data_IF_205341684450
#
_entry.id   IF_205341684450
#
_cell.length_a   1.000
_cell.length_b   1.000
_cell.length_c   1.000
_cell.angle_alpha   90.00
_cell.angle_beta   90.00
_cell.angle_gamma   90.00
#
_symmetry.space_group_name_H-M   'P 1'
#
loop_
_entity.id
_entity.type
_entity.pdbx_description
1 polymer ?
#
# COMPACT_ATOMS: atom_id res chain seq x y z
N UNK A 1 1.41 4.12 19.38
CA UNK A 1 1.85 4.01 17.30
C UNK A 1 2.52 5.31 17.61
N UNK A 2 3.63 5.54 17.18
CA UNK A 2 4.37 6.28 16.43
C UNK A 2 3.92 6.78 15.33
N UNK A 3 4.35 7.75 14.96
CA UNK A 3 4.20 7.92 13.30
C UNK A 3 4.42 7.69 12.09
N UNK A 4 6.08 6.87 12.52
CA UNK A 4 6.37 6.12 11.78
C UNK A 4 6.02 4.59 11.64
N UNK A 5 5.72 3.99 12.85
CA UNK A 5 4.60 2.71 12.31
C UNK A 5 3.55 3.01 11.91
N UNK A 6 3.01 4.28 12.00
CA UNK A 6 1.52 3.92 11.00
C UNK A 6 2.18 4.24 9.54
N UNK A 7 3.06 5.17 9.41
CA UNK A 7 3.38 4.75 8.09
C UNK A 7 3.97 3.42 7.17
N UNK A 8 4.27 2.37 8.21
CA UNK A 8 4.90 1.58 8.09
C UNK A 8 3.48 0.22 7.78
N UNK A 9 2.76 0.47 8.69
CA UNK A 9 1.40 0.15 9.17
C UNK A 9 0.55 0.48 7.39
N UNK A 10 -0.02 1.41 7.19
CA UNK A 10 -0.45 1.64 6.09
C UNK A 10 0.11 1.16 4.61
N UNK A 11 1.06 0.92 4.41
CA UNK A 11 2.16 0.70 3.46
C UNK A 11 1.96 -0.86 3.53
N UNK A 12 2.01 -1.32 4.79
CA UNK A 12 2.20 -3.28 4.71
C UNK A 12 0.47 -3.45 4.71
N UNK A 13 -0.18 -2.95 4.68
CA UNK A 13 -2.11 -3.24 4.48
C UNK A 13 -2.27 -3.33 3.29
N UNK A 14 -1.63 -2.29 2.09
CA UNK A 14 -2.05 -2.45 1.21
C UNK A 14 -1.93 -3.28 -0.01
N UNK A 15 -0.43 -4.68 1.22
CA UNK A 15 -0.29 -5.92 0.55
C UNK A 15 0.20 -5.74 -0.86
N UNK A 16 0.36 -6.79 -1.59
CA UNK A 16 1.29 -7.13 -2.65
C UNK A 16 1.44 -6.21 -3.54
N UNK A 17 0.27 -5.35 -3.95
CA UNK A 17 -0.26 -4.82 -4.95
C UNK A 17 0.63 -3.53 -4.55
N UNK A 18 0.89 -3.12 -3.61
CA UNK A 18 1.53 -1.81 -3.16
C UNK A 18 1.21 -0.67 -3.03
N UNK A 19 1.23 0.21 -2.41
CA UNK A 19 0.78 1.65 -2.21
C UNK A 19 1.22 2.96 -3.23
N UNK A 20 0.50 3.74 -3.57
CA UNK A 20 0.63 5.10 -4.47
C UNK A 20 1.14 6.20 -3.58
N UNK A 21 1.78 7.00 -4.18
CA UNK A 21 2.29 8.21 -2.88
C UNK A 21 0.71 8.62 -2.55
N UNK A 22 0.66 8.95 -3.43
CA UNK A 22 -0.91 9.98 -3.33
C UNK A 22 -2.11 9.13 -2.62
N UNK A 23 -2.14 7.60 -2.65
CA UNK A 23 -2.83 6.85 -1.74
C UNK A 23 -2.55 6.57 -0.30
N UNK A 24 -1.09 6.76 0.24
CA UNK A 24 -0.54 6.81 1.47
C UNK A 24 -1.24 8.13 2.02
N UNK A 25 -0.89 9.21 1.08
CA UNK A 25 -1.43 10.72 1.93
C UNK A 25 -3.05 11.02 2.17
N UNK A 26 -3.77 10.14 1.21
CA UNK A 26 -5.42 9.90 1.29
C UNK A 26 -5.75 8.90 2.72
N UNK A 27 -5.00 8.11 2.72
CA UNK A 27 -4.98 7.11 4.25
C UNK A 27 -4.52 7.99 5.29
N UNK A 28 -3.23 8.11 5.65
CA UNK A 28 -2.55 8.87 6.98
C UNK A 28 -3.54 9.92 6.70
N UNK A 29 -4.01 10.85 5.77
CA UNK A 29 -5.35 11.97 6.29
C UNK A 29 -6.83 11.58 6.97
N UNK A 30 -7.24 10.25 6.39
CA UNK A 30 -8.22 9.73 6.94
C UNK A 30 -8.29 8.66 8.29
N UNK A 31 -7.35 7.61 8.84
CA UNK A 31 -6.62 7.13 9.47
C UNK A 31 -7.25 7.33 11.20
N UNK A 32 -7.89 6.70 11.65
CA UNK A 32 -8.08 6.71 12.75
C UNK A 32 -7.27 5.85 13.74
N UNK A 33 -6.51 6.43 15.02
CA UNK A 33 -6.39 7.12 15.50
C UNK A 33 -5.98 8.34 14.65
N UNK A 34 -6.63 9.82 14.33
CA UNK A 34 -5.77 11.20 13.44
C UNK A 34 -4.63 10.68 13.29
N UNK A 35 -3.73 10.61 12.28
CA UNK A 35 -2.08 10.98 12.19
C UNK A 35 -1.64 12.23 12.91
N UNK A 36 -0.99 11.96 13.55
CA UNK A 36 -0.45 12.78 14.52
C UNK A 36 0.70 14.18 13.73
N UNK A 37 1.04 13.71 12.54
CA UNK A 37 2.11 15.21 11.90
C UNK A 37 0.83 15.53 10.73
N UNK A 38 1.37 16.71 10.62
CA UNK A 38 0.45 17.74 8.91
C UNK A 38 1.03 16.82 8.18
N UNK A 39 -0.18 16.79 6.93
CA UNK A 39 0.79 16.52 5.85
C UNK A 39 0.87 17.37 4.74
N UNK A 40 1.25 18.58 5.35
CA UNK A 40 1.95 19.69 4.54
C UNK A 40 3.37 19.52 3.36
N UNK A 41 3.87 19.82 2.37
CA UNK A 41 5.05 19.59 1.48
C UNK A 41 6.04 19.48 2.22
N UNK A 42 6.15 19.97 3.65
CA UNK A 42 7.48 19.75 4.26
C UNK A 42 7.49 18.46 4.73
N UNK A 43 6.48 17.93 5.78
CA UNK A 43 6.00 16.93 6.13
C UNK A 43 6.09 15.91 5.31
N UNK A 44 5.56 16.01 4.43
CA UNK A 44 5.57 14.26 3.30
C UNK A 44 6.88 14.09 2.91
N UNK A 45 7.99 15.59 2.57
CA UNK A 45 9.30 15.38 2.28
C UNK A 45 10.00 14.69 3.58
N UNK A 46 9.72 14.95 4.64
CA UNK A 46 10.65 14.18 5.85
C UNK A 46 9.85 13.00 5.96
N UNK A 47 8.80 12.68 5.68
CA UNK A 47 8.34 11.46 5.67
C UNK A 47 8.67 10.60 4.77
N UNK A 48 8.89 11.06 3.76
CA UNK A 48 9.54 10.38 1.87
C UNK A 48 11.30 10.17 2.81
N UNK A 49 12.21 11.17 3.29
CA UNK A 49 13.54 10.90 3.57
C UNK A 49 13.66 9.89 4.69
N UNK A 50 12.99 10.22 5.53
CA UNK A 50 13.33 9.58 7.42
C UNK A 50 12.61 8.34 7.62
N UNK A 51 11.58 7.71 6.73
CA UNK A 51 10.73 6.66 7.14
C UNK A 51 10.84 6.05 5.75
N UNK A 52 9.94 6.60 4.62
CA UNK A 52 9.79 5.55 3.35
C UNK A 52 11.00 5.55 2.72
N UNK A 53 11.99 6.02 2.24
CA UNK A 53 12.88 5.71 1.31
C UNK A 53 13.98 4.48 2.21
N UNK A 54 14.14 5.18 3.57
CA UNK A 54 15.38 4.46 4.42
C UNK A 54 15.03 3.37 4.99
N UNK A 55 13.56 2.67 4.64
CA UNK A 55 13.36 1.29 5.39
C UNK A 55 13.48 0.00 4.76
N UNK A 56 14.11 -0.38 5.36
CA UNK A 56 14.87 -1.88 4.28
C UNK A 56 14.18 -3.00 3.71
N UNK A 57 13.33 -3.10 4.77
CA UNK A 57 11.43 -3.71 4.18
C UNK A 57 10.77 -3.11 3.05
N UNK A 58 11.19 -2.12 2.68
CA UNK A 58 10.38 -1.64 1.40
C UNK A 58 11.16 -1.55 -0.01
N UNK A 59 10.62 -1.79 -1.21
CA UNK A 59 10.64 -1.68 -2.53
C UNK A 59 9.73 -0.75 -3.02
N UNK A 60 10.40 -0.14 -4.21
CA UNK A 60 9.69 0.27 -5.22
C UNK A 60 9.58 -0.40 -6.11
N UNK A 61 8.48 -0.45 -6.94
CA UNK A 61 7.87 -0.74 -8.38
C UNK A 61 7.32 0.20 -9.17
N UNK A 62 7.57 0.27 -10.22
CA UNK A 62 7.27 0.85 -11.43
C UNK A 62 5.94 -0.27 -12.01
N UNK A 63 5.07 0.33 -11.66
CA UNK A 63 3.74 -0.61 -12.35
C UNK A 63 3.72 -0.33 -14.30
N UNK A 64 2.95 -0.98 -14.91
CA UNK A 64 2.94 -1.28 -16.55
C UNK A 64 2.08 0.06 -16.82
N UNK A 65 1.29 0.27 -16.14
CA UNK A 65 0.46 1.21 -16.32
C UNK A 65 -0.03 2.06 -15.13
N UNK A 66 -0.28 3.39 -14.61
CA UNK A 66 -0.92 4.33 -13.86
C UNK A 66 -1.76 3.63 -12.88
N UNK A 67 -1.87 3.54 -11.76
CA UNK A 67 -3.21 3.00 -11.18
C UNK A 67 -4.43 3.89 -10.63
N UNK A 68 -5.55 3.62 -11.00
CA UNK A 68 -6.69 4.35 -10.50
C UNK A 68 -6.77 5.02 -9.36
N UNK A 69 -7.00 6.45 -9.17
CA UNK A 69 -6.97 7.00 -8.12
C UNK A 69 -7.78 6.12 -7.55
N UNK A 70 -7.13 6.13 -6.02
CA UNK A 70 -8.33 5.64 -4.87
C UNK A 70 -9.34 6.66 -4.35
N UNK A 71 -10.72 6.14 -4.70
CA UNK A 71 -11.82 7.17 -3.96
C UNK A 71 -12.31 6.31 -3.06
N UNK A 72 -11.64 6.94 -1.70
CA UNK A 72 -11.94 6.11 -0.39
C UNK A 72 -13.23 6.91 0.02
N UNK A 73 -14.74 6.58 -1.05
CA UNK A 73 -15.72 6.85 -0.38
C UNK A 73 -15.88 6.41 0.60
N UNK A 74 -16.54 7.49 1.71
CA UNK A 74 -17.08 6.78 2.68
C UNK A 74 -18.17 5.50 2.64
N UNK A 75 -17.61 3.84 2.79
CA UNK A 75 -18.37 3.44 2.59
C UNK A 75 -18.98 3.15 3.70
N UNK A 76 -18.83 3.97 4.92
CA UNK A 76 -20.23 3.54 6.00
C UNK A 76 -21.30 4.64 6.38
N UNK A 77 -21.89 5.12 5.25
CA UNK A 77 -22.77 5.85 5.43
C UNK A 77 -23.74 4.84 5.63
N UNK A 78 -25.05 5.65 7.35
CA UNK A 78 -25.59 4.73 7.68
C UNK A 78 -26.83 5.17 7.05
N UNK A 79 -26.84 5.83 5.95
CA UNK A 79 -28.04 5.92 4.95
C UNK A 79 -27.91 5.06 3.69
N UNK A 80 -29.21 4.21 4.23
CA UNK A 80 -29.63 3.05 3.25
C UNK A 80 -29.22 2.92 1.79
N UNK A 81 -29.68 4.56 1.38
CA UNK A 81 -29.70 4.42 0.32
C UNK A 81 -28.42 4.75 -0.41
N UNK A 82 -27.53 5.78 0.51
CA UNK A 82 -26.08 6.08 0.37
C UNK A 82 -25.27 4.33 0.11
N UNK A 83 -25.94 3.50 1.28
CA UNK A 83 -25.27 2.00 0.92
C UNK A 83 -25.66 1.89 -0.24
N UNK A 84 -26.52 2.03 -0.77
CA UNK A 84 -26.92 0.31 -1.93
C UNK A 84 -26.50 1.72 -3.49
N UNK A 85 -26.22 2.73 -3.36
CA UNK A 85 -25.55 3.64 -4.47
C UNK A 85 -24.28 3.10 -3.98
N UNK A 86 -23.41 3.19 -3.02
CA UNK A 86 -22.22 2.61 -2.90
C UNK A 86 -22.02 0.92 -3.16
N UNK A 87 -22.97 0.06 -2.78
CA UNK A 87 -22.53 -1.23 -3.52
C UNK A 87 -22.81 -1.09 -4.95
N UNK A 88 -23.81 -0.45 -6.00
CA UNK A 88 -23.93 -0.23 -6.92
C UNK A 88 -22.48 0.23 -7.97
N UNK A 89 -22.21 1.26 -7.37
CA UNK A 89 -20.50 1.62 -8.05
C UNK A 89 -18.96 0.88 -7.96
N UNK A 90 -19.31 -0.29 -6.90
CA UNK A 90 -18.66 -1.27 -6.60
C UNK A 90 -18.84 -2.19 -7.46
N UNK A 91 -19.94 -2.47 -8.57
CA UNK A 91 -20.24 -3.12 -9.67
C UNK A 91 -20.06 -2.91 -10.83
N UNK A 92 -19.95 -1.31 -10.66
CA UNK A 92 -20.48 -0.73 -11.95
C UNK A 92 -18.48 0.19 -12.50
N UNK A 93 -17.80 -0.02 -11.25
CA UNK A 93 -16.17 0.70 -11.81
C UNK A 93 -15.45 -0.46 -12.11
N UNK A 94 -13.76 -0.38 -13.33
CA UNK A 94 -13.19 -1.28 -12.79
C UNK A 94 -12.22 -0.92 -11.66
N UNK A 95 -12.57 -2.09 -10.78
CA UNK A 95 -11.83 -2.40 -9.68
C UNK A 95 -10.52 -1.93 -9.30
N UNK A 96 -9.39 -1.09 -9.21
CA UNK A 96 -8.50 -0.31 -8.97
C UNK A 96 -7.52 -1.50 -8.31
N UNK A 97 -8.32 -2.43 -7.66
CA UNK A 97 -7.12 -3.91 -6.99
C UNK A 97 -8.19 -5.19 -7.31
N UNK A 98 -7.68 -5.66 -8.90
CA UNK A 98 -8.48 -6.51 -9.23
C UNK A 98 -7.98 -8.07 -8.35
N UNK A 99 -8.73 -9.09 -7.72
CA UNK A 99 -8.07 -10.23 -7.44
C UNK A 99 -7.58 -10.72 -8.15
N UNK A 100 -5.78 -11.22 -7.70
CA UNK A 100 -5.05 -11.71 -8.42
C UNK A 100 -4.33 -12.77 -7.34
N UNK A 101 -4.85 -13.42 -7.19
CA UNK A 101 -4.00 -14.11 -6.22
C UNK A 101 -2.48 -14.94 -6.32
N UNK A 102 -1.20 -14.58 -5.68
CA UNK A 102 -0.13 -15.22 -6.04
C UNK A 102 0.47 -16.26 -4.67
N UNK A 103 1.10 -17.22 -5.19
CA UNK A 103 1.91 -17.96 -4.44
C UNK A 103 3.18 -18.75 -5.02
N UNK A 104 4.27 -17.92 -4.93
CA UNK A 104 5.20 -17.65 -5.14
C UNK A 104 6.15 -18.44 -3.82
N UNK A 105 6.29 -19.87 -4.21
CA UNK A 105 7.32 -20.41 -3.18
C UNK A 105 8.62 -20.43 -3.19
N UNK A 106 9.11 -19.84 -4.09
CA UNK A 106 10.46 -19.41 -4.09
C UNK A 106 11.13 -18.78 -3.98
N UNK A 107 10.01 -17.58 -3.67
CA UNK A 107 10.70 -15.73 -3.30
C UNK A 107 10.16 -15.76 -1.70
N UNK A 108 9.45 -16.93 -1.63
CA UNK A 108 8.63 -16.74 -0.30
C UNK A 108 7.01 -15.66 -0.48
N UNK A 109 6.54 -15.46 -1.61
CA UNK A 109 5.70 -14.24 -1.55
C UNK A 109 4.08 -14.74 -2.10
N UNK A 110 3.19 -14.63 -1.16
CA UNK A 110 1.76 -14.58 -1.48
C UNK A 110 1.01 -13.25 -1.02
N UNK A 111 0.29 -13.27 -1.73
CA UNK A 111 -1.11 -11.89 -1.90
C UNK A 111 -1.81 -12.05 -3.13
N UNK A 112 -2.02 -10.51 -3.14
CA UNK A 112 -2.95 -10.11 -4.73
C UNK A 112 -2.07 -9.41 -5.24
N UNK A 113 -1.83 -9.25 -6.56
CA UNK A 113 -1.27 -8.37 -7.40
C UNK A 113 -1.47 -8.65 -9.02
N UNK A 114 -2.18 -7.95 -9.84
CA UNK A 114 -2.17 -8.40 -10.80
C UNK A 114 -0.83 -8.10 -11.58
N UNK A 115 -0.23 -7.58 -11.38
CA UNK A 115 0.98 -6.45 -12.27
C UNK A 115 2.29 -7.51 -11.08
N UNK A 116 2.00 -8.63 -10.87
CA UNK A 116 3.28 -8.85 -10.03
C UNK A 116 4.66 -9.57 -10.88
N UNK A 117 4.27 -10.00 -11.82
CA UNK A 117 4.98 -10.41 -13.06
C UNK A 117 5.37 -9.44 -13.92
N UNK A 118 5.07 -8.80 -14.32
CA UNK A 118 5.24 -7.09 -15.44
C UNK A 118 5.86 -5.79 -14.77
N UNK A 119 5.64 -5.18 -12.88
CA UNK A 119 6.20 -4.50 -12.91
C UNK A 119 7.62 -4.68 -12.46
N UNK A 120 8.57 -3.26 -12.71
CA UNK A 120 9.68 -3.25 -12.66
C UNK A 120 10.20 -2.66 -11.31
N UNK A 121 11.03 -3.33 -10.90
CA UNK A 121 11.56 -3.44 -9.44
C UNK A 121 12.58 -2.15 -9.75
N UNK A 122 12.37 -0.60 -8.83
CA UNK A 122 13.44 0.64 -9.45
C UNK A 122 13.90 1.33 -8.06
N UNK A 123 13.81 0.32 -7.21
CA UNK A 123 14.46 0.30 -5.66
C UNK A 123 15.65 1.16 -5.67
N UNK A 124 16.67 0.98 -6.74
CA UNK A 124 18.05 1.08 -7.05
C UNK A 124 17.94 2.47 -7.61
N UNK A 125 16.78 2.75 -8.20
CA UNK A 125 16.94 4.33 -8.46
C UNK A 125 15.95 5.50 -7.48
N UNK A 126 15.60 5.30 -6.75
CA UNK A 126 15.14 5.49 -5.36
C UNK A 126 15.72 6.23 -4.45
N UNK A 127 16.25 4.36 -3.82
CA UNK A 127 17.46 4.68 -2.82
C UNK A 127 19.37 3.75 -3.46
N UNK A 128 20.06 4.44 -2.76
CA UNK A 128 21.28 3.63 -2.85
C UNK A 128 21.21 2.20 -1.64
N UNK A 129 22.56 1.41 -1.98
CA UNK A 129 22.53 0.20 -1.19
C UNK A 129 22.44 0.11 0.42
N UNK A 130 23.01 1.67 1.11
CA UNK A 130 22.84 2.15 1.86
C UNK A 130 21.64 2.91 2.94
N UNK A 131 20.42 2.30 1.78
CA UNK A 131 19.11 2.74 1.87
C UNK A 131 19.23 4.38 1.99
N UNK A 132 20.05 5.34 1.77
CA UNK A 132 20.16 6.46 1.21
C UNK A 132 19.03 6.97 0.07
N UNK A 133 17.93 8.24 0.55
CA UNK A 133 17.45 9.02 -0.98
C UNK A 133 18.62 9.24 -1.97
N UNK A 134 18.00 8.48 -3.46
CA UNK A 134 18.49 9.41 -4.14
C UNK A 134 17.56 10.50 -4.44
N UNK A 135 16.41 10.40 -4.54
CA UNK A 135 15.38 11.21 -4.95
C UNK A 135 14.55 12.19 -4.12
N UNK A 136 14.05 13.67 -4.07
CA UNK A 136 12.89 14.08 -3.11
C UNK A 136 12.08 13.33 -3.47
N UNK A 137 10.92 13.54 -2.51
CA UNK A 137 9.30 13.60 -2.73
C UNK A 137 9.13 13.58 -4.12
N UNK A 138 9.04 15.13 -4.66
CA UNK A 138 8.46 16.18 -5.68
C UNK A 138 9.73 15.25 -7.26
N UNK A 139 10.79 14.92 -6.80
CA UNK A 139 11.65 14.17 -7.94
C UNK A 139 10.85 12.48 -8.33
N UNK A 140 10.37 12.02 -7.47
CA UNK A 140 9.84 10.52 -7.41
C UNK A 140 8.86 10.90 -8.09
N UNK A 141 7.72 11.83 -7.33
CA UNK A 141 6.33 12.28 -8.40
C UNK A 141 6.63 12.77 -9.88
N UNK A 142 7.37 13.29 -9.71
CA UNK A 142 7.83 13.73 -11.38
C UNK A 142 8.19 12.80 -12.28
N UNK A 143 8.98 11.85 -11.63
CA UNK A 143 9.46 10.69 -12.56
C UNK A 143 8.88 9.12 -13.34
N UNK A 144 7.73 9.41 -11.63
CA UNK A 144 7.02 8.05 -11.84
C UNK A 144 5.44 8.77 -11.00
N UNK A 145 5.10 9.01 -10.70
CA UNK A 145 3.49 9.50 -10.35
C UNK A 145 2.78 8.12 -9.96
N UNK A 146 1.52 7.70 -10.82
CA UNK A 146 0.74 7.14 -9.85
C UNK A 146 1.32 5.68 -10.56
N UNK A 147 2.40 5.74 -11.18
CA UNK A 147 3.26 4.49 -11.38
C UNK A 147 4.00 3.87 -10.73
N UNK A 148 4.53 4.77 -9.45
CA UNK A 148 5.25 4.19 -8.19
C UNK A 148 4.13 3.47 -7.30
N UNK A 149 4.52 2.31 -7.28
CA UNK A 149 4.22 1.52 -5.80
C UNK A 149 5.06 1.45 -5.23
N UNK A 150 5.20 1.65 -3.58
CA UNK A 150 6.25 1.02 -2.57
C UNK A 150 4.88 -0.38 -2.00
N UNK A 151 6.06 -1.04 -2.19
CA UNK A 151 5.79 -2.65 -1.30
C UNK A 151 6.48 -2.89 -0.43
N UNK A 152 5.91 -3.27 1.13
CA UNK A 152 6.43 -4.06 2.00
C UNK A 152 6.74 -5.36 1.94
N UNK A 153 8.20 -5.86 2.38
CA UNK A 153 8.56 -6.82 2.59
C UNK A 153 7.07 -8.12 2.96
N UNK A 154 7.41 -9.25 2.84
CA UNK A 154 6.43 -10.43 2.82
C UNK A 154 5.99 -9.93 4.64
N UNK A 155 7.27 -10.23 5.12
CA UNK A 155 6.94 -10.15 6.75
C UNK A 155 6.20 -8.78 7.37
N UNK A 156 6.75 -7.69 7.17
CA UNK A 156 5.77 -6.41 7.43
C UNK A 156 4.37 -6.74 6.86
N UNK A 157 4.21 -7.01 5.83
CA UNK A 157 2.90 -7.11 5.34
C UNK A 157 1.76 -8.23 6.59
N UNK A 158 2.65 -9.23 6.99
CA UNK A 158 1.80 -10.32 7.07
C UNK A 158 2.29 -9.48 8.80
N UNK A 159 3.15 -8.71 9.48
CA UNK A 159 2.81 -8.01 10.24
C UNK A 159 1.76 -7.04 10.28
N UNK A 160 1.79 -6.45 9.52
CA UNK A 160 0.40 -5.39 9.59
C UNK A 160 -1.12 -6.02 9.57
N UNK A 161 -1.29 -6.70 8.69
CA UNK A 161 -2.57 -7.64 8.35
C UNK A 161 -2.97 -8.50 9.77
N UNK A 162 -1.68 -8.98 10.28
CA UNK A 162 -2.20 -9.78 11.52
C UNK A 162 -1.87 -9.44 12.73
N UNK A 163 -1.48 -8.32 13.26
CA UNK A 163 -1.27 -7.64 14.46
C UNK A 163 -0.26 -8.33 14.90
N UNK A 164 1.07 -9.14 14.66
CA UNK A 164 2.20 -10.07 14.69
C UNK A 164 1.48 -11.39 15.55
N UNK A 165 0.55 -11.92 15.41
CA UNK A 165 0.09 -13.30 15.51
C UNK A 165 0.83 -13.99 14.30
N UNK A 166 1.68 -15.26 15.21
CA UNK A 166 2.21 -15.89 14.15
C UNK A 166 1.48 -17.19 13.60
N UNK A 167 -0.03 -16.41 13.06
CA UNK A 167 -0.88 -17.43 12.80
C UNK A 167 -0.71 -18.39 10.90
N UNK A 168 -0.19 -19.22 11.45
CA UNK A 168 -0.10 -20.44 10.49
C UNK A 168 -0.23 -20.18 9.20
N UNK A 169 0.83 -19.08 8.61
CA UNK A 169 0.96 -18.37 7.58
C UNK A 169 1.38 -19.47 6.43
N UNK A 170 2.16 -20.36 7.02
CA UNK A 170 2.84 -21.86 5.93
C UNK A 170 2.16 -22.79 5.24
N UNK A 171 0.37 -22.57 5.98
CA UNK A 171 -0.82 -23.53 5.29
C UNK A 171 -1.98 -22.41 4.75
N UNK A 172 -1.80 -21.07 4.98
CA UNK A 172 -2.72 -20.10 3.95
C UNK A 172 -2.67 -20.28 2.93
N UNK A 173 -3.94 -20.60 1.74
CA UNK A 173 -4.14 -20.56 0.59
C UNK A 173 -3.88 -18.87 0.24
N UNK A 174 -3.25 -18.34 -0.63
CA UNK A 174 -3.48 -17.32 -1.54
C UNK A 174 -4.73 -16.40 -1.93
N UNK A 175 -5.76 -17.41 -2.07
CA UNK A 175 -7.05 -16.49 -1.57
C UNK A 175 -7.43 -16.44 -0.56
N UNK A 176 -6.98 -16.94 0.63
CA UNK A 176 -7.83 -16.18 2.07
C UNK A 176 -6.59 -15.10 2.19
N UNK A 177 -5.62 -14.94 2.16
CA UNK A 177 -4.27 -13.88 2.54
C UNK A 177 -5.00 -12.32 1.35
N UNK A 178 -5.20 -12.90 0.00
CA UNK A 178 -5.76 -11.92 -0.82
C UNK A 178 -7.37 -11.08 0.09
N UNK A 179 -7.71 -12.16 0.87
CA UNK A 179 -8.99 -11.72 1.62
C UNK A 179 -8.71 -10.73 2.49
N UNK A 180 -7.34 -10.82 3.55
CA UNK A 180 -6.47 -9.83 4.28
C UNK A 180 -6.34 -8.68 3.61
N UNK A 181 -5.47 -8.99 2.96
CA UNK A 181 -5.23 -7.53 1.77
C UNK A 181 -6.54 -6.95 1.66
N UNK A 182 -7.50 -7.57 1.17
CA UNK A 182 -8.70 -6.51 0.65
C UNK A 182 -9.13 -5.49 2.17
N UNK A 183 -8.95 -6.43 3.21
CA UNK A 183 -9.73 -6.11 4.41
C UNK A 183 -8.86 -5.20 5.30
N UNK A 184 -7.57 -5.58 5.04
CA UNK A 184 -6.32 -3.78 5.27
C UNK A 184 -6.46 -2.81 4.56
N UNK A 185 -7.02 -2.89 3.27
CA UNK A 185 -7.32 -1.73 2.95
C UNK A 185 -8.75 -0.95 3.31
N UNK A 186 -9.21 -1.67 4.02
CA UNK A 186 -10.32 -1.11 4.65
C UNK A 186 -10.40 -0.54 5.82
N UNK A 187 -9.22 -0.71 6.44
CA UNK A 187 -8.62 -0.08 7.70
C UNK A 187 -8.00 1.18 7.86
N UNK A 188 -9.08 2.22 7.89
CA UNK A 188 -8.20 3.83 7.94
C UNK A 188 -8.94 4.07 9.10
#
# INVERSE_FOLDING_TARGET
>A
MSFNDRVIEEIGLEGLDGITIPALWLRLSTCQPPFSLKLDPQSKEFIWNEVICPHPEFEFYRLPQPRPPVAFKQRFSTNPEELAECTSLLMEGDDPYPVHPIKDEVHGIFGSCLTYKTRVNITEDIRDSDCTPKLTLEQAEEKYGEQMAIVASQKQRSFSLLMNEEVGLNNMSAIYYAVLERIGRLVC
#
